data_IF_827699096298
#
_entry.id   IF_827699096298
#
_cell.length_a   1.000
_cell.length_b   1.000
_cell.length_c   1.000
_cell.angle_alpha   90.00
_cell.angle_beta   90.00
_cell.angle_gamma   90.00
#
_symmetry.space_group_name_H-M   'P 1'
#
loop_
_entity.id
_entity.type
_entity.pdbx_description
1 polymer ?
#
# COMPACT_ATOMS: atom_id res chain seq x y z
N UNK A 1 7.60 -11.13 2.78
CA UNK A 1 8.07 -11.39 3.95
C UNK A 1 8.73 -10.24 4.53
N UNK A 2 8.55 -9.86 5.83
CA UNK A 2 9.79 -9.16 6.38
C UNK A 2 11.64 -9.67 6.54
N UNK A 3 11.73 -8.16 5.53
CA UNK A 3 13.81 -8.83 6.21
C UNK A 3 14.03 -8.70 7.38
N UNK A 4 14.98 -9.77 7.41
CA UNK A 4 15.27 -10.29 8.86
C UNK A 4 15.88 -8.61 9.37
N UNK A 5 15.58 -8.44 10.84
CA UNK A 5 16.61 -7.10 11.69
C UNK A 5 17.48 -7.09 11.17
N UNK A 6 18.40 -8.05 11.85
CA UNK A 6 20.21 -8.27 11.49
C UNK A 6 20.77 -7.47 9.95
N UNK A 7 19.64 -7.86 9.20
CA UNK A 7 20.07 -6.96 7.59
C UNK A 7 19.81 -5.65 7.71
N UNK A 8 19.04 -5.25 8.30
CA UNK A 8 18.44 -3.83 8.41
C UNK A 8 19.08 -2.73 9.42
N UNK A 9 19.77 -1.84 8.67
CA UNK A 9 20.58 -0.87 10.06
C UNK A 9 19.88 0.28 9.39
N UNK A 10 19.71 0.88 10.51
CA UNK A 10 19.22 2.71 10.89
C UNK A 10 20.58 3.50 11.35
N UNK A 11 21.20 4.69 10.67
CA UNK A 11 22.43 4.83 11.88
C UNK A 11 22.62 6.25 11.32
N UNK A 12 23.06 7.09 11.49
CA UNK A 12 23.94 8.07 11.37
C UNK A 12 25.28 8.78 10.49
N UNK A 13 25.26 8.43 9.40
CA UNK A 13 26.26 8.29 8.49
C UNK A 13 27.13 9.70 8.27
N UNK A 14 28.20 9.43 8.65
CA UNK A 14 29.23 10.28 8.52
C UNK A 14 29.55 11.29 7.32
N UNK A 15 29.63 10.51 6.51
CA UNK A 15 29.82 11.02 4.76
C UNK A 15 28.61 11.57 4.23
N UNK A 16 27.13 11.44 4.40
CA UNK A 16 26.35 11.92 3.87
C UNK A 16 25.95 13.00 4.78
N UNK A 17 26.59 13.93 5.49
CA UNK A 17 26.48 14.89 6.01
C UNK A 17 25.58 15.06 7.50
N UNK A 18 25.88 13.85 7.98
CA UNK A 18 25.67 13.04 9.22
C UNK A 18 24.05 13.29 9.30
N UNK A 19 23.01 12.85 7.91
CA UNK A 19 21.85 12.21 7.60
C UNK A 19 21.39 10.92 8.21
N UNK A 20 20.43 10.93 9.07
CA UNK A 20 20.21 9.24 9.03
C UNK A 20 20.11 8.89 7.52
N UNK A 21 20.39 7.29 7.53
CA UNK A 21 20.46 6.45 6.42
C UNK A 21 19.92 5.20 6.68
N UNK A 22 19.17 4.52 6.28
CA UNK A 22 18.71 3.13 5.98
C UNK A 22 19.07 2.75 5.31
N UNK A 23 19.91 1.19 5.39
CA UNK A 23 20.55 0.39 4.61
C UNK A 23 19.89 -0.80 5.00
N UNK A 24 19.98 -1.77 4.02
CA UNK A 24 19.43 -3.06 4.11
C UNK A 24 20.08 -3.94 2.78
N UNK A 25 20.33 -5.55 3.75
CA UNK A 25 21.13 -5.98 2.88
C UNK A 25 20.09 -7.63 2.56
N UNK A 26 20.11 -7.87 0.91
CA UNK A 26 19.11 -8.78 1.02
C UNK A 26 20.31 -9.80 -0.21
N UNK A 27 19.87 -11.15 -0.11
CA UNK A 27 20.51 -12.16 -0.66
C UNK A 27 19.62 -12.89 -1.81
N UNK A 28 20.04 -12.31 -3.42
CA UNK A 28 19.14 -12.93 -4.29
C UNK A 28 19.73 -14.53 -4.36
N UNK A 29 18.68 -15.61 -4.54
CA UNK A 29 18.31 -16.76 -4.38
C UNK A 29 18.05 -17.66 -5.25
N UNK A 30 17.39 -17.18 -6.24
CA UNK A 30 17.21 -17.54 -7.46
C UNK A 30 16.87 -16.05 -8.42
N UNK A 31 17.29 -16.57 -9.94
CA UNK A 31 18.13 -15.97 -11.10
C UNK A 31 16.75 -15.86 -11.90
N UNK A 32 15.88 -16.45 -11.53
CA UNK A 32 14.30 -16.45 -12.75
C UNK A 32 13.05 -15.82 -11.52
N UNK A 33 13.86 -15.37 -10.13
CA UNK A 33 12.57 -14.97 -9.47
C UNK A 33 12.35 -13.01 -9.79
N UNK A 34 11.35 -12.99 -9.48
CA UNK A 34 10.97 -11.13 -9.65
C UNK A 34 10.92 -10.85 -8.05
N UNK A 35 11.93 -10.05 -7.02
CA UNK A 35 11.59 -9.45 -6.04
C UNK A 35 11.08 -8.23 -6.17
N UNK A 36 10.17 -8.09 -4.99
CA UNK A 36 9.80 -6.69 -5.09
C UNK A 36 10.09 -6.13 -3.80
N UNK A 37 10.26 -5.35 -3.33
CA UNK A 37 10.51 -4.23 -2.50
C UNK A 37 9.56 -2.77 -1.61
N UNK A 38 9.02 -3.21 -0.82
CA UNK A 38 7.99 -2.14 -0.42
C UNK A 38 8.43 -1.87 1.22
N UNK A 39 8.08 -1.22 1.43
CA UNK A 39 8.24 -0.31 2.77
C UNK A 39 6.65 -0.82 4.00
N UNK A 40 5.98 -1.22 3.78
CA UNK A 40 4.59 -2.35 3.85
C UNK A 40 3.83 -2.85 2.66
N UNK A 41 2.69 -3.87 3.10
CA UNK A 41 2.27 -4.48 2.70
C UNK A 41 1.94 -3.34 1.24
N UNK A 42 2.03 -3.88 0.02
CA UNK A 42 1.38 -2.78 -0.95
C UNK A 42 -0.64 -2.94 -0.63
N UNK A 43 -0.88 -1.97 -1.07
CA UNK A 43 -2.46 -1.86 -1.77
C UNK A 43 -2.90 -1.23 -2.47
N UNK A 44 -2.97 -1.69 -3.90
CA UNK A 44 -3.17 -1.23 -5.12
C UNK A 44 -4.63 -0.50 -5.39
N UNK A 45 -4.31 0.90 -6.15
CA UNK A 45 -5.76 1.14 -6.51
C UNK A 45 -6.68 0.08 -6.84
N UNK A 46 -6.18 -0.91 -8.11
CA UNK A 46 -6.72 -1.63 -8.90
C UNK A 46 -7.72 -2.99 -8.09
N UNK A 47 -6.90 -2.63 -6.59
CA UNK A 47 -7.28 -3.92 -5.31
C UNK A 47 -8.79 -3.35 -5.03
N UNK A 48 -8.46 -1.55 -4.49
CA UNK A 48 -9.16 -1.03 -3.93
C UNK A 48 -10.67 -1.35 -4.74
N UNK A 49 -10.18 -0.98 -6.19
CA UNK A 49 -11.48 -1.00 -6.97
C UNK A 49 -12.29 -1.91 -7.34
N UNK A 50 -11.84 -3.20 -7.53
CA UNK A 50 -12.51 -4.33 -7.37
C UNK A 50 -12.87 -4.90 -6.04
N UNK A 51 -12.47 -4.48 -4.41
CA UNK A 51 -13.07 -4.52 -3.07
C UNK A 51 -14.20 -3.89 -3.64
N UNK A 52 -14.05 -2.53 -3.40
CA UNK A 52 -15.61 -1.66 -3.41
C UNK A 52 -16.54 -2.30 -4.32
N UNK A 53 -16.42 -2.48 -5.82
CA UNK A 53 -17.37 -3.18 -6.67
C UNK A 53 -17.52 -4.57 -6.44
N UNK A 54 -16.93 -5.60 -5.15
CA UNK A 54 -17.52 -6.58 -4.96
C UNK A 54 -18.89 -5.97 -4.13
N UNK A 55 -17.64 -5.39 -2.86
CA UNK A 55 -18.78 -5.04 -1.58
C UNK A 55 -20.43 -4.33 -2.23
N UNK A 56 -20.08 -3.69 -3.25
CA UNK A 56 -21.14 -2.93 -3.89
C UNK A 56 -22.60 -4.16 -4.52
N UNK A 57 -21.44 -4.79 -5.16
CA UNK A 57 -22.35 -6.26 -5.61
C UNK A 57 -23.43 -6.97 -4.68
N UNK A 58 -22.92 -7.06 -3.15
CA UNK A 58 -23.88 -7.66 -2.07
C UNK A 58 -24.81 -7.29 -1.86
N UNK A 59 -25.47 -5.60 -2.24
CA UNK A 59 -26.50 -4.97 -2.21
C UNK A 59 -27.18 -5.26 -0.58
N UNK A 60 -26.32 -4.67 0.26
CA UNK A 60 -26.34 -4.36 1.77
C UNK A 60 -27.17 -3.03 2.51
N UNK A 61 -28.43 -3.26 2.42
CA UNK A 61 -29.07 -2.39 2.88
C UNK A 61 -28.44 -0.97 3.75
N UNK A 62 -28.01 -1.40 4.29
CA UNK A 62 -27.39 -0.41 5.66
C UNK A 62 -25.86 -0.23 4.75
N UNK A 63 -25.88 -0.02 3.55
CA UNK A 63 -24.34 0.53 2.60
C UNK A 63 -24.28 1.25 1.59
N UNK A 64 -24.00 2.24 1.27
CA UNK A 64 -24.16 3.48 -0.10
C UNK A 64 -22.72 4.10 -0.02
N UNK A 65 -22.61 4.14 -1.22
CA UNK A 65 -21.58 3.95 -1.63
C UNK A 65 -21.45 5.71 -2.92
N UNK A 66 -20.87 5.98 -2.73
CA UNK A 66 -21.25 7.57 -3.54
C UNK A 66 -20.04 8.11 -4.04
N UNK A 67 -19.81 8.92 -5.46
CA UNK A 67 -18.85 9.47 -5.91
C UNK A 67 -18.18 11.23 -5.28
N UNK A 68 -17.84 11.12 -4.70
CA UNK A 68 -17.80 12.17 -3.42
C UNK A 68 -16.80 13.60 -4.64
N UNK A 69 -16.06 13.13 -5.82
CA UNK A 69 -15.16 14.12 -6.72
C UNK A 69 -14.18 13.29 -7.25
N UNK A 70 -13.44 14.20 -7.60
CA UNK A 70 -12.24 13.29 -8.13
C UNK A 70 -11.11 13.61 -8.10
N UNK A 71 -9.82 13.26 -7.92
CA UNK A 71 -8.66 13.64 -7.53
C UNK A 71 -7.85 15.11 -8.42
N UNK A 72 -7.07 15.36 -8.28
CA UNK A 72 -6.10 15.71 -9.25
C UNK A 72 -5.94 15.30 -10.45
N UNK A 73 -5.55 13.80 -9.82
CA UNK A 73 -5.24 13.09 -11.43
C UNK A 73 -6.49 11.89 -11.55
N UNK A 74 -8.21 12.93 -11.73
CA UNK A 74 -8.74 11.97 -12.13
C UNK A 74 -9.49 10.82 -11.48
N UNK A 75 -8.67 10.08 -10.39
CA UNK A 75 -9.11 9.05 -9.69
C UNK A 75 -10.54 9.56 -8.86
N UNK A 76 -11.37 8.06 -8.78
CA UNK A 76 -12.17 8.47 -8.32
C UNK A 76 -12.45 8.39 -6.69
N UNK A 77 -12.58 9.35 -6.05
CA UNK A 77 -13.31 9.75 -4.43
C UNK A 77 -14.31 9.27 -4.37
N UNK A 78 -14.33 7.72 -3.84
CA UNK A 78 -15.16 7.36 -3.06
C UNK A 78 -16.17 7.69 -1.95
N UNK A 79 -17.45 8.04 -0.97
CA UNK A 79 -17.73 8.25 -0.23
C UNK A 79 -18.51 6.73 0.08
N UNK A 80 -18.17 5.93 1.42
CA UNK A 80 -18.82 4.95 1.80
C UNK A 80 -19.73 4.79 3.17
N UNK A 81 -20.84 5.08 2.75
CA UNK A 81 -21.99 5.05 4.42
C UNK A 81 -22.30 3.66 5.12
N UNK A 82 -21.77 3.26 6.12
CA UNK A 82 -22.47 2.31 6.89
C UNK A 82 -23.42 2.73 7.67
N UNK A 83 -24.84 2.84 7.48
CA UNK A 83 -25.54 2.83 8.81
C UNK A 83 -26.95 2.29 8.56
N UNK A 84 -27.60 2.19 9.82
CA UNK A 84 -28.92 1.57 9.24
C UNK A 84 -30.24 2.35 8.40
N UNK A 85 -30.85 1.39 7.98
CA UNK A 85 -31.85 2.45 6.74
C UNK A 85 -32.62 2.98 7.19
#
# INVERSE_FOLDING_TARGET
>A
QRLPPKNVYYYRCPDHRKNYVMSFAFCFDREDDVYQFAYCYPYTYTRLQHYLDNLQKRNMDYFCRELLGLSVQQRQLDLLTITNP
#
